data_IF_265773866051
#
_entry.id   IF_265773866051
#
_cell.length_a   1.000
_cell.length_b   1.000
_cell.length_c   1.000
_cell.angle_alpha   90.00
_cell.angle_beta   90.00
_cell.angle_gamma   90.00
#
_symmetry.space_group_name_H-M   'P 1'
#
loop_
_entity.id
_entity.type
_entity.pdbx_description
1 polymer ?
#
# COMPACT_ATOMS: atom_id res chain seq x y z
N UNK A 1 13.05 -9.10 12.69
CA UNK A 1 11.97 -9.69 11.88
C UNK A 1 12.56 -11.47 12.27
N UNK A 2 12.05 -12.08 12.05
CA UNK A 2 12.63 -13.97 11.94
C UNK A 2 13.47 -14.25 10.66
N UNK A 3 15.08 -14.75 11.02
CA UNK A 3 16.15 -14.93 10.43
C UNK A 3 14.89 -15.70 9.28
N UNK A 4 15.65 -14.84 7.95
CA UNK A 4 15.09 -15.60 6.57
C UNK A 4 13.62 -14.90 5.30
N UNK A 5 13.62 -13.76 6.86
CA UNK A 5 12.09 -13.28 6.02
C UNK A 5 12.44 -11.81 5.44
N UNK A 6 12.66 -11.30 5.98
CA UNK A 6 13.49 -9.99 5.57
C UNK A 6 15.20 -9.99 5.13
N UNK A 7 15.55 -10.85 3.99
CA UNK A 7 16.64 -10.76 3.92
C UNK A 7 16.71 -11.62 2.35
N UNK A 8 17.93 -11.06 1.15
CA UNK A 8 18.04 -11.49 0.21
C UNK A 8 19.36 -12.63 -0.14
N UNK A 9 19.94 -12.80 1.11
CA UNK A 9 21.25 -13.55 1.49
C UNK A 9 20.17 -15.04 1.37
N UNK A 10 20.44 -16.02 0.54
CA UNK A 10 20.76 -17.63 -0.37
C UNK A 10 20.63 -18.27 1.03
N UNK A 11 21.51 -18.48 2.18
CA UNK A 11 21.52 -19.19 3.27
C UNK A 11 20.61 -18.96 4.42
N UNK A 12 20.71 -17.68 4.67
CA UNK A 12 19.39 -17.50 5.48
C UNK A 12 18.12 -17.75 5.03
N UNK A 13 17.95 -17.03 3.24
CA UNK A 13 16.54 -17.48 3.04
C UNK A 13 15.92 -18.97 3.60
N UNK A 14 17.17 -20.15 3.40
CA UNK A 14 16.58 -21.41 3.91
C UNK A 14 16.49 -21.84 5.08
N UNK A 15 16.31 -20.79 5.79
CA UNK A 15 15.81 -20.81 7.39
C UNK A 15 14.25 -20.56 7.31
N UNK A 16 13.66 -19.80 6.07
CA UNK A 16 12.31 -19.00 6.52
C UNK A 16 11.39 -21.09 5.64
N UNK A 17 10.63 -21.29 6.96
CA UNK A 17 9.74 -22.70 6.71
C UNK A 17 8.46 -22.39 6.48
N UNK A 18 7.80 -20.88 5.83
CA UNK A 18 6.66 -20.55 5.83
C UNK A 18 5.75 -21.62 4.41
N UNK A 19 5.20 -21.71 4.34
CA UNK A 19 4.46 -21.84 2.79
C UNK A 19 3.38 -21.08 2.65
N UNK A 20 2.61 -20.72 1.57
CA UNK A 20 1.74 -20.08 1.06
C UNK A 20 0.60 -20.37 1.27
N UNK A 21 0.19 -21.53 1.55
CA UNK A 21 -1.04 -22.47 1.78
C UNK A 21 -1.21 -22.08 3.28
N UNK A 22 -0.40 -21.65 4.22
CA UNK A 22 -0.47 -21.41 5.04
C UNK A 22 -1.47 -19.99 5.61
N UNK A 23 -0.68 -18.83 4.34
CA UNK A 23 -1.61 -17.74 4.65
C UNK A 23 -2.55 -17.92 4.17
N UNK A 24 -3.21 -18.36 2.81
CA UNK A 24 -4.68 -18.40 1.99
C UNK A 24 -5.39 -19.92 3.50
N UNK A 25 -4.68 -20.99 4.22
CA UNK A 25 -5.56 -21.51 4.96
C UNK A 25 -5.95 -20.33 5.90
N UNK A 26 -5.04 -19.24 6.63
CA UNK A 26 -5.45 -18.66 8.03
C UNK A 26 -6.41 -17.20 7.55
N UNK A 27 -6.27 -16.95 5.91
CA UNK A 27 -7.10 -15.56 5.80
C UNK A 27 -8.63 -16.72 5.30
N UNK A 28 -8.73 -18.00 5.10
CA UNK A 28 -9.98 -18.61 4.91
C UNK A 28 -10.66 -18.93 6.42
N UNK A 29 -9.75 -18.91 7.17
CA UNK A 29 -10.02 -19.30 8.61
C UNK A 29 -10.69 -17.98 9.27
N UNK A 30 -10.37 -16.73 9.36
CA UNK A 30 -10.68 -15.39 9.50
C UNK A 30 -12.19 -15.08 9.00
N UNK A 31 -12.05 -15.80 7.04
CA UNK A 31 -13.23 -15.27 6.62
C UNK A 31 -14.61 -15.95 7.11
N UNK A 32 -14.25 -17.75 7.50
CA UNK A 32 -15.30 -18.41 8.09
C UNK A 32 -15.64 -18.36 9.41
N UNK A 33 -14.81 -17.13 10.37
CA UNK A 33 -15.18 -16.88 11.39
C UNK A 33 -16.01 -16.03 11.56
N UNK A 34 -15.42 -14.61 10.49
CA UNK A 34 -16.26 -13.45 10.27
C UNK A 34 -18.24 -13.58 9.75
N UNK A 35 -17.96 -15.26 8.88
CA UNK A 35 -19.59 -15.63 8.53
C UNK A 35 -20.21 -16.01 9.92
N UNK A 36 -19.47 -16.87 10.98
CA UNK A 36 -20.11 -17.32 11.70
C UNK A 36 -20.74 -16.17 12.63
N UNK A 37 -20.04 -15.02 13.24
CA UNK A 37 -20.12 -13.64 13.78
C UNK A 37 -21.61 -13.40 12.88
N UNK A 38 -21.95 -12.79 11.69
CA UNK A 38 -22.38 -12.17 10.45
C UNK A 38 -23.34 -13.44 10.99
N UNK A 39 -23.47 -14.66 10.85
CA UNK A 39 -24.88 -15.20 10.90
C UNK A 39 -25.64 -15.13 12.60
N UNK A 40 -24.84 -14.98 13.51
CA UNK A 40 -24.92 -14.73 14.67
C UNK A 40 -25.90 -13.24 15.23
N UNK A 41 -25.48 -12.19 13.97
CA UNK A 41 -26.11 -11.12 14.03
C UNK A 41 -27.44 -10.94 13.28
N UNK A 42 -27.52 -12.11 12.26
CA UNK A 42 -28.33 -11.78 11.64
C UNK A 42 -28.13 -10.91 10.23
N UNK A 43 -26.60 -10.79 10.45
CA UNK A 43 -26.50 -9.86 8.87
C UNK A 43 -25.63 -10.96 7.56
N UNK A 44 -26.51 -10.38 6.41
CA UNK A 44 -26.22 -11.56 5.24
C UNK A 44 -24.58 -10.81 4.33
N UNK A 45 -24.51 -9.84 4.21
CA UNK A 45 -23.38 -9.47 3.48
C UNK A 45 -22.17 -8.30 4.55
N UNK A 46 -20.76 -8.63 4.25
CA UNK A 46 -19.88 -7.79 4.72
C UNK A 46 -20.33 -5.95 4.74
N UNK A 47 -21.25 -5.65 3.49
CA UNK A 47 -21.47 -4.57 3.33
C UNK A 47 -22.51 -3.69 4.67
N UNK A 48 -23.38 -4.41 4.83
CA UNK A 48 -24.76 -4.70 5.78
C UNK A 48 -23.82 -4.30 7.21
N UNK A 49 -22.92 -5.07 7.63
CA UNK A 49 -22.39 -4.88 8.88
C UNK A 49 -21.21 -3.76 9.22
N UNK A 50 -20.53 -3.24 7.70
CA UNK A 50 -19.69 -2.04 8.06
C UNK A 50 -20.21 -0.73 8.56
N UNK A 51 -19.83 0.04 9.85
CA UNK A 51 -20.34 0.72 10.18
C UNK A 51 -21.05 0.73 11.22
N UNK A 52 -21.73 -0.73 11.66
CA UNK A 52 -22.29 -1.21 12.48
C UNK A 52 -22.02 -0.79 13.99
N UNK A 53 -21.25 -0.26 14.34
CA UNK A 53 -21.20 0.21 16.18
C UNK A 53 -22.40 0.16 16.96
N UNK A 54 -23.41 -0.02 16.43
CA UNK A 54 -24.40 -0.77 17.11
C UNK A 54 -24.63 -1.77 18.07
N UNK A 55 -24.20 -2.76 17.16
CA UNK A 55 -23.90 -4.25 17.51
C UNK A 55 -22.39 -4.48 18.25
N UNK A 56 -21.61 -3.47 18.74
CA UNK A 56 -20.99 -3.31 19.53
C UNK A 56 -20.88 -2.91 21.19
N UNK A 57 -20.52 -3.59 22.18
CA UNK A 57 -20.28 -3.18 23.27
C UNK A 57 -19.42 -3.39 24.18
N UNK A 58 -18.35 -1.99 24.81
CA UNK A 58 -17.45 -2.35 25.30
C UNK A 58 -17.31 -2.68 26.62
N UNK A 59 -16.96 -4.25 26.67
CA UNK A 59 -16.86 -5.00 28.17
C UNK A 59 -16.15 -4.57 28.89
N UNK A 60 -17.53 -4.30 30.10
CA UNK A 60 -16.94 -3.95 31.50
C UNK A 60 -16.06 -5.04 31.97
N UNK A 61 -15.01 -4.46 32.63
CA UNK A 61 -13.35 -5.17 32.70
C UNK A 61 -13.40 -4.72 34.33
N UNK A 62 -13.73 -5.02 35.15
CA UNK A 62 -13.40 -5.71 37.33
C UNK A 62 -11.41 -5.58 37.12
N UNK A 63 -11.59 -5.15 38.46
CA UNK A 63 -10.44 -4.39 38.41
C UNK A 63 -9.35 -2.78 38.56
N UNK A 64 -8.43 -2.97 39.06
CA UNK A 64 -7.38 -1.29 38.96
C UNK A 64 -6.00 -1.83 37.72
N UNK A 65 -6.83 -2.18 37.01
CA UNK A 65 -5.51 -2.56 35.68
C UNK A 65 -5.87 -1.53 34.57
N UNK A 66 -4.90 -1.47 33.71
CA UNK A 66 -5.19 -0.50 32.64
C UNK A 66 -6.45 -0.49 31.56
N UNK A 67 -6.26 -2.12 31.66
CA UNK A 67 -7.86 -2.19 30.76
C UNK A 67 -8.90 -1.66 31.35
N UNK A 68 -9.27 -1.57 32.78
CA UNK A 68 -10.30 -0.67 33.24
C UNK A 68 -10.63 0.38 32.77
N UNK A 69 -9.29 1.25 32.83
CA UNK A 69 -9.48 2.50 32.44
C UNK A 69 -9.50 2.82 30.97
N UNK A 70 -9.77 2.00 30.06
CA UNK A 70 -10.13 1.94 28.51
C UNK A 70 -11.49 2.41 28.44
N UNK A 71 -11.43 3.65 28.05
CA UNK A 71 -12.80 4.20 27.47
C UNK A 71 -12.85 4.08 25.46
N UNK A 72 -14.11 2.83 25.41
CA UNK A 72 -13.98 3.42 23.74
C UNK A 72 -14.83 4.13 23.54
N UNK A 73 -15.89 4.71 23.88
CA UNK A 73 -17.11 5.54 23.66
C UNK A 73 -17.32 6.31 22.83
N UNK A 74 -16.82 6.91 22.22
CA UNK A 74 -15.48 7.96 21.55
C UNK A 74 -15.38 6.94 19.84
N UNK A 75 -14.96 5.77 19.97
CA UNK A 75 -14.95 5.24 18.31
C UNK A 75 -16.18 4.65 18.27
N UNK A 76 -17.21 3.74 19.28
CA UNK A 76 -18.10 3.26 19.63
C UNK A 76 -19.52 4.29 18.99
N UNK A 77 -19.24 5.33 18.89
CA UNK A 77 -20.34 6.89 18.69
C UNK A 77 -20.06 6.88 17.41
N UNK A 78 -20.69 6.54 16.59
CA UNK A 78 -20.62 6.95 15.10
C UNK A 78 -22.12 7.62 14.78
N UNK A 79 -21.43 9.15 14.25
CA UNK A 79 -22.62 9.22 14.14
C UNK A 79 -23.42 9.81 12.74
N UNK A 80 -22.73 8.79 11.81
CA UNK A 80 -23.45 7.98 10.66
C UNK A 80 -24.03 7.11 10.51
N UNK A 81 -24.54 6.78 12.02
CA UNK A 81 -25.09 5.00 12.35
C UNK A 81 -26.49 4.75 11.55
N UNK A 82 -27.06 5.40 11.13
CA UNK A 82 -28.35 5.66 9.86
C UNK A 82 -28.03 5.78 8.50
N UNK A 83 -26.89 5.92 8.22
CA UNK A 83 -26.16 5.73 7.04
C UNK A 83 -25.46 4.16 6.69
N UNK A 84 -25.01 3.70 8.18
CA UNK A 84 -24.47 2.28 8.27
C UNK A 84 -25.33 1.08 7.16
N UNK A 85 -24.28 0.36 6.69
CA UNK A 85 -24.63 -0.45 5.65
C UNK A 85 -24.90 -0.11 4.42
N UNK A 86 -25.35 1.48 4.12
CA UNK A 86 -25.41 2.33 2.66
C UNK A 86 -23.64 2.54 1.85
N UNK A 87 -22.95 3.06 3.47
CA UNK A 87 -21.64 3.22 2.61
C UNK A 87 -21.01 2.25 2.70
N UNK A 88 -20.48 2.07 1.18
CA UNK A 88 -20.06 1.04 0.57
C UNK A 88 -18.86 1.53 -0.33
N UNK A 89 -17.92 -0.03 -0.87
CA UNK A 89 -16.80 0.32 -1.43
C UNK A 89 -17.30 0.77 -2.68
N UNK A 90 -17.06 1.97 -3.22
CA UNK A 90 -17.90 2.65 -5.21
C UNK A 90 -16.62 1.94 -5.55
N UNK A 91 -16.63 0.81 -6.93
CA UNK A 91 -15.45 0.44 -7.90
C UNK A 91 -15.51 1.69 -8.37
N UNK A 92 -16.06 2.85 -8.63
CA UNK A 92 -16.48 4.34 -9.68
C UNK A 92 -15.52 5.19 -8.86
N UNK A 93 -15.28 4.93 -7.71
CA UNK A 93 -14.47 6.30 -6.89
C UNK A 93 -13.27 5.88 -6.67
N UNK A 94 -12.80 5.98 -7.94
CA UNK A 94 -11.55 5.48 -8.33
C UNK A 94 -10.29 6.81 -7.48
N UNK A 95 -9.56 6.94 -6.93
CA UNK A 95 -8.62 8.20 -6.00
C UNK A 95 -7.65 8.27 -7.08
N UNK A 96 -7.62 9.18 -7.53
CA UNK A 96 -6.75 10.47 -8.14
C UNK A 96 -5.35 10.86 -7.52
N UNK A 97 -4.18 9.96 -7.80
CA UNK A 97 -2.62 9.81 -7.90
C UNK A 97 -2.34 11.37 -7.98
N UNK A 98 -3.26 11.79 -8.88
CA UNK A 98 -2.57 13.29 -9.45
C UNK A 98 -1.22 12.76 -10.21
N UNK A 99 -0.88 11.42 -10.61
CA UNK A 99 0.33 11.07 -11.18
C UNK A 99 0.91 12.15 -12.39
N UNK A 100 0.16 12.97 -13.02
CA UNK A 100 0.49 13.73 -14.32
C UNK A 100 0.85 15.01 -13.57
N UNK A 101 0.92 15.31 -12.32
CA UNK A 101 1.81 16.39 -11.38
C UNK A 101 3.20 16.29 -10.61
N UNK A 102 3.59 15.03 -11.04
CA UNK A 102 4.96 14.56 -10.87
C UNK A 102 5.95 14.90 -11.60
N UNK A 103 7.12 14.77 -11.07
CA UNK A 103 8.15 15.65 -12.24
C UNK A 103 8.56 14.63 -13.32
N UNK A 104 8.35 12.80 -12.77
CA UNK A 104 8.41 11.83 -13.59
C UNK A 104 7.73 12.03 -14.88
N UNK A 105 6.30 12.32 -14.68
CA UNK A 105 5.30 12.68 -15.74
C UNK A 105 5.54 13.86 -16.69
N UNK A 106 5.66 15.37 -15.87
CA UNK A 106 6.07 16.21 -16.67
C UNK A 106 7.35 16.25 -17.37
N UNK A 107 8.59 15.83 -16.56
CA UNK A 107 9.69 16.09 -17.31
C UNK A 107 10.58 14.70 -17.75
N UNK A 108 10.44 13.94 -17.27
CA UNK A 108 11.25 12.63 -17.13
C UNK A 108 11.05 11.52 -18.75
N UNK A 109 9.86 11.48 -18.46
CA UNK A 109 9.25 10.52 -19.34
C UNK A 109 9.20 11.18 -20.33
N UNK A 110 9.48 12.88 -20.17
CA UNK A 110 8.94 13.53 -22.04
C UNK A 110 10.27 13.68 -21.97
N UNK A 111 11.23 13.78 -21.24
CA UNK A 111 13.04 13.99 -21.99
C UNK A 111 13.40 12.82 -22.45
N UNK A 112 13.22 11.70 -21.70
CA UNK A 112 13.59 10.29 -22.36
C UNK A 112 12.86 9.94 -23.05
N UNK A 113 11.65 10.14 -23.72
CA UNK A 113 10.71 9.20 -24.85
C UNK A 113 11.46 8.92 -26.18
N UNK A 114 12.62 9.68 -26.74
CA UNK A 114 12.69 9.20 -27.61
C UNK A 114 14.41 7.90 -27.14
N UNK A 115 14.86 7.85 -26.10
CA UNK A 115 16.04 6.92 -25.67
C UNK A 115 15.19 5.53 -25.26
N UNK A 116 13.56 5.70 -24.51
CA UNK A 116 12.99 4.81 -24.24
C UNK A 116 12.49 3.94 -25.39
N UNK A 117 12.42 4.37 -26.26
CA UNK A 117 11.91 3.57 -27.80
C UNK A 117 13.33 3.34 -28.76
N UNK A 118 14.30 3.84 -28.32
CA UNK A 118 15.42 3.44 -28.75
C UNK A 118 16.61 2.58 -28.20
N UNK A 119 16.53 2.70 -26.75
CA UNK A 119 17.37 1.97 -26.05
C UNK A 119 18.72 2.75 -25.56
N UNK A 120 18.84 3.95 -26.34
CA UNK A 120 20.21 4.84 -26.92
C UNK A 120 20.24 5.44 -24.93
N UNK A 121 21.91 5.65 -24.65
CA UNK A 121 22.45 6.45 -23.85
C UNK A 121 21.64 7.73 -23.65
N UNK A 122 21.47 7.77 -22.62
CA UNK A 122 20.51 9.12 -22.23
C UNK A 122 21.00 10.01 -21.00
N UNK A 123 21.39 11.02 -21.00
CA UNK A 123 21.07 11.82 -19.43
C UNK A 123 20.49 12.95 -19.21
N UNK A 124 19.67 13.07 -18.21
CA UNK A 124 18.84 14.25 -18.20
C UNK A 124 19.33 14.98 -16.86
N UNK A 125 19.15 16.24 -16.65
CA UNK A 125 19.39 17.19 -15.45
C UNK A 125 18.20 17.68 -14.99
N UNK A 126 17.53 17.67 -13.46
CA UNK A 126 16.56 18.19 -13.09
C UNK A 126 16.75 19.20 -11.89
N UNK A 127 15.84 19.98 -11.47
CA UNK A 127 15.76 20.29 -10.01
C UNK A 127 14.73 19.58 -9.46
N UNK A 128 14.88 19.44 -8.22
CA UNK A 128 14.11 18.72 -7.09
C UNK A 128 14.13 19.73 -5.87
N UNK A 129 12.84 19.32 -5.39
CA UNK A 129 12.49 19.78 -3.77
C UNK A 129 12.08 18.78 -3.44
N UNK A 130 12.39 18.57 -1.62
CA UNK A 130 11.87 17.33 -1.33
C UNK A 130 10.37 17.35 -1.28
N UNK A 131 9.26 17.99 -1.54
CA UNK A 131 8.05 17.76 -1.92
C UNK A 131 8.15 16.98 -3.26
N UNK A 132 8.68 16.24 -4.28
CA UNK A 132 8.81 15.44 -5.00
C UNK A 132 9.20 14.10 -4.89
N UNK A 133 8.06 13.76 -4.37
CA UNK A 133 8.18 12.50 -3.68
C UNK A 133 8.33 11.12 -4.63
N UNK A 134 8.78 10.14 -4.17
CA UNK A 134 8.91 8.80 -5.18
C UNK A 134 9.66 9.17 -6.44
N UNK A 135 10.57 10.31 -7.04
CA UNK A 135 11.41 10.40 -7.94
C UNK A 135 11.85 9.56 -8.42
N UNK A 136 11.65 9.37 -9.81
CA UNK A 136 12.21 8.10 -10.76
C UNK A 136 11.48 6.77 -10.61
N UNK A 137 10.36 6.67 -9.81
CA UNK A 137 9.25 5.91 -9.78
C UNK A 137 8.95 4.98 -11.32
N UNK A 138 8.19 6.36 -11.60
CA UNK A 138 7.41 5.79 -13.44
C UNK A 138 8.18 5.93 -14.01
N UNK A 139 9.49 6.38 -13.92
CA UNK A 139 10.75 6.24 -15.30
C UNK A 139 11.06 4.61 -15.12
N UNK A 140 11.32 4.66 -13.58
CA UNK A 140 11.87 3.31 -14.01
C UNK A 140 11.17 2.11 -13.88
N UNK A 141 9.63 1.98 -13.40
CA UNK A 141 8.47 0.95 -14.20
C UNK A 141 8.49 1.39 -16.02
N UNK A 142 8.92 2.41 -16.28
CA UNK A 142 8.65 2.24 -17.86
C UNK A 142 10.34 1.78 -18.60
N UNK A 143 11.13 1.88 -17.91
CA UNK A 143 12.62 1.42 -18.26
C UNK A 143 12.32 -0.42 -18.02
N UNK A 144 11.72 -0.98 -16.94
CA UNK A 144 11.83 -2.25 -16.55
C UNK A 144 10.73 -2.76 -17.64
N UNK A 145 9.66 -2.12 -17.91
CA UNK A 145 8.48 -2.71 -18.45
C UNK A 145 8.97 -2.92 -20.30
N UNK A 146 9.83 -1.93 -20.55
CA UNK A 146 9.84 -1.85 -21.80
C UNK A 146 11.56 -2.45 -22.19
N UNK A 147 12.42 -2.90 -21.30
CA UNK A 147 13.53 -3.75 -21.80
C UNK A 147 13.73 -4.53 -20.16
N UNK A 148 13.31 -4.64 -19.08
CA UNK A 148 13.25 -5.38 -18.56
C UNK A 148 15.00 -5.07 -17.71
N UNK A 149 15.71 -6.55 -17.44
CA UNK A 149 17.21 -6.44 -17.34
C UNK A 149 18.20 -6.04 -18.16
N UNK A 150 18.00 -5.99 -19.42
CA UNK A 150 19.00 -6.03 -20.93
C UNK A 150 19.38 -5.04 -21.02
N UNK A 151 19.27 -3.96 -20.38
CA UNK A 151 20.31 -2.65 -20.66
C UNK A 151 21.58 -2.39 -19.84
N UNK A 152 22.46 -1.88 -20.41
CA UNK A 152 23.79 -1.79 -19.79
C UNK A 152 23.47 -0.69 -18.58
N UNK A 153 24.70 -1.13 -17.64
CA UNK A 153 24.49 0.41 -16.98
C UNK A 153 24.99 1.63 -17.63
N UNK A 154 24.64 2.43 -16.81
CA UNK A 154 24.92 3.68 -17.10
C UNK A 154 23.93 4.41 -18.47
N UNK A 155 23.28 3.63 -18.58
CA UNK A 155 22.22 3.62 -19.73
C UNK A 155 20.95 4.97 -20.29
N UNK A 156 20.42 4.98 -18.89
CA UNK A 156 19.66 6.32 -18.26
C UNK A 156 20.20 7.00 -16.72
N UNK A 157 20.53 8.06 -17.28
CA UNK A 157 21.14 8.85 -16.01
C UNK A 157 20.41 9.76 -15.52
N UNK A 158 19.75 10.10 -14.56
CA UNK A 158 19.04 11.54 -14.07
C UNK A 158 19.92 12.12 -13.50
N UNK A 159 20.54 13.19 -13.34
CA UNK A 159 21.11 14.01 -12.73
C UNK A 159 20.19 15.32 -11.80
N UNK A 160 20.10 14.84 -10.39
CA UNK A 160 19.47 15.71 -9.64
C UNK A 160 20.31 17.04 -8.87
N UNK A 161 19.37 18.09 -8.48
CA UNK A 161 20.11 19.56 -8.07
C UNK A 161 19.06 19.38 -7.03
N UNK A 162 18.96 19.90 -6.08
CA UNK A 162 18.39 20.07 -4.55
C UNK A 162 18.01 19.34 -3.63
N UNK A 163 17.39 19.28 -2.77
CA UNK A 163 16.83 18.64 -2.07
C UNK A 163 16.18 17.19 -2.42
N UNK A 164 16.29 15.82 -2.36
CA UNK A 164 15.43 14.65 -2.48
C UNK A 164 14.04 14.55 -1.79
N UNK A 165 13.05 14.24 -1.89
CA UNK A 165 12.17 13.81 -1.18
C UNK A 165 12.31 12.55 -0.57
N UNK A 166 10.82 12.00 0.49
CA UNK A 166 10.56 10.64 0.12
C UNK A 166 10.49 9.67 -0.48
N UNK A 167 11.47 8.28 -0.68
CA UNK A 167 11.35 7.66 -1.99
C UNK A 167 11.89 7.95 -2.89
N UNK A 168 12.80 8.68 -2.62
CA UNK A 168 13.88 9.35 -3.87
C UNK A 168 14.94 8.27 -4.24
N UNK A 169 14.82 8.23 -5.93
CA UNK A 169 15.75 6.79 -6.53
C UNK A 169 15.08 5.86 -5.97
N UNK A 170 14.28 5.35 -5.38
CA UNK A 170 13.57 4.09 -4.78
C UNK A 170 12.45 3.42 -6.18
N UNK A 171 12.97 2.33 -5.96
CA UNK A 171 11.97 1.13 -6.91
C UNK A 171 12.69 1.47 -8.65
#
# INVERSE_FOLDING_TARGET
CPVGIATQNPELRKRFTGKPEYVVNFMRFIAQELREYMAKLGVKTVDELVGRTDFLEQKQVEGSGRSAEVNLSAILNNPYIKEAGKIQYNKKNVYNFELEKTVDEKVLIKKFASALESGQKRSVEVDVTNTDRALGTLLGAEITRRFGETLEEDTYTVKCHGAGGQSFGAF
#
